data_IF_983083709972
#
_entry.id   IF_983083709972
#
_cell.length_a   1.000
_cell.length_b   1.000
_cell.length_c   1.000
_cell.angle_alpha   90.00
_cell.angle_beta   90.00
_cell.angle_gamma   90.00
#
_symmetry.space_group_name_H-M   'P 1'
#
loop_
_entity.id
_entity.type
_entity.pdbx_description
1 polymer ?
#
# COMPACT_ATOMS: atom_id res chain seq x y z
N UNK A 1 14.35 1.91 2.79
CA UNK A 1 12.94 1.55 3.02
C UNK A 1 11.93 2.38 2.19
N UNK A 2 10.82 1.85 1.50
CA UNK A 2 9.73 2.52 1.21
C UNK A 2 8.54 2.60 2.10
N UNK A 3 7.77 3.39 2.02
CA UNK A 3 6.51 3.72 2.81
C UNK A 3 5.27 3.92 1.83
N UNK A 4 4.38 3.35 2.27
CA UNK A 4 3.20 3.07 2.05
C UNK A 4 2.05 3.38 3.13
N UNK A 5 1.30 4.30 2.78
CA UNK A 5 -0.15 4.91 4.13
C UNK A 5 -1.48 4.16 3.57
N UNK A 6 -2.43 2.92 4.08
CA UNK A 6 -3.40 2.60 3.68
C UNK A 6 -4.52 3.40 4.37
N UNK A 7 -5.36 4.48 3.68
CA UNK A 7 -6.46 5.03 4.26
C UNK A 7 -8.02 4.86 3.85
N UNK A 8 -8.79 4.37 4.62
CA UNK A 8 -10.39 4.13 4.75
C UNK A 8 -11.06 5.23 3.67
N UNK A 9 -11.79 4.59 3.13
CA UNK A 9 -13.02 5.78 2.21
C UNK A 9 -14.01 5.43 2.80
N UNK A 10 -15.02 6.70 2.43
CA UNK A 10 -16.35 6.49 3.00
C UNK A 10 -17.27 5.63 1.98
N UNK A 11 -16.80 5.16 1.39
CA UNK A 11 -17.27 3.93 -0.06
C UNK A 11 -17.38 2.62 1.27
N UNK A 12 -16.17 2.36 1.71
CA UNK A 12 -15.76 0.74 2.72
C UNK A 12 -14.50 0.72 1.62
N UNK A 13 -13.72 1.14 0.69
CA UNK A 13 -13.03 1.05 0.06
C UNK A 13 -11.74 1.25 1.05
N UNK A 14 -10.58 0.95 0.90
CA UNK A 14 -9.17 1.66 1.41
C UNK A 14 -8.72 2.40 -0.10
N UNK A 15 -7.41 3.61 0.30
CA UNK A 15 -7.10 4.17 -0.88
C UNK A 15 -5.40 4.08 -0.07
N UNK A 16 -4.44 3.62 -0.93
CA UNK A 16 -3.03 3.26 -0.94
C UNK A 16 -2.34 4.50 -1.67
N UNK A 17 -1.54 5.59 -0.43
CA UNK A 17 -1.04 5.81 -0.81
C UNK A 17 0.64 5.79 -0.74
N UNK A 18 1.33 6.00 -1.69
CA UNK A 18 3.12 5.74 -1.26
C UNK A 18 3.97 6.96 -2.05
N UNK A 19 5.09 6.81 -2.22
CA UNK A 19 5.95 7.25 -2.68
C UNK A 19 6.57 6.69 -3.54
N UNK A 20 6.49 7.23 -4.86
CA UNK A 20 7.27 6.30 -6.12
C UNK A 20 8.44 6.65 -6.31
N UNK A 21 9.09 6.00 -7.01
CA UNK A 21 11.06 5.86 -6.74
C UNK A 21 11.26 7.19 -7.56
N UNK A 22 10.78 8.62 -7.76
CA UNK A 22 11.10 9.94 -8.46
C UNK A 22 10.51 10.54 -7.36
N UNK A 23 9.71 9.92 -6.18
CA UNK A 23 9.84 11.12 -4.84
C UNK A 23 8.11 11.69 -4.65
N UNK A 24 7.35 11.15 -5.88
CA UNK A 24 6.32 11.52 -5.90
C UNK A 24 5.16 10.77 -5.31
N UNK A 25 4.23 11.51 -4.61
CA UNK A 25 3.33 10.71 -3.83
C UNK A 25 2.19 10.16 -4.55
N UNK A 26 2.08 9.15 -4.82
CA UNK A 26 1.01 8.46 -5.57
C UNK A 26 -0.31 8.02 -4.43
N UNK A 27 -1.35 8.26 -4.88
CA UNK A 27 -2.48 7.70 -4.38
C UNK A 27 -3.15 6.73 -5.21
N UNK A 28 -3.84 5.00 -5.27
CA UNK A 28 -4.58 4.66 -5.78
C UNK A 28 -5.77 4.06 -4.95
N UNK A 29 -6.71 3.56 -5.67
CA UNK A 29 -7.85 3.25 -4.73
C UNK A 29 -7.45 1.41 -5.26
N UNK A 30 -8.03 0.72 -3.64
CA UNK A 30 -7.97 -1.17 -3.88
C UNK A 30 -8.83 -1.19 -3.75
N UNK A 31 -9.51 -2.45 -4.81
CA UNK A 31 -11.18 -2.48 -4.71
C UNK A 31 -10.99 -3.60 -3.63
N UNK A 32 -10.38 -4.05 -2.46
CA UNK A 32 -10.57 -4.07 -0.89
C UNK A 32 -11.39 -3.43 0.27
N UNK A 33 -12.64 -4.31 0.90
CA UNK A 33 -13.44 -3.73 1.17
C UNK A 33 -12.94 -4.44 3.18
N UNK A 34 -11.83 -4.67 3.02
CA UNK A 34 -11.47 -5.35 3.98
C UNK A 34 -10.21 -4.78 4.62
N UNK A 35 -9.17 -4.32 5.58
CA UNK A 35 -7.98 -4.42 6.01
C UNK A 35 -7.04 -5.08 5.57
N UNK A 36 -7.23 -6.37 5.90
CA UNK A 36 -6.52 -7.61 5.45
C UNK A 36 -6.19 -7.73 3.67
N UNK A 37 -7.22 -7.67 2.89
CA UNK A 37 -7.38 -7.61 1.75
C UNK A 37 -6.41 -6.55 1.24
N UNK A 38 -6.81 -5.47 1.51
CA UNK A 38 -6.07 -4.25 1.03
C UNK A 38 -4.71 -3.95 1.56
N UNK A 39 -4.02 -4.96 2.63
CA UNK A 39 -2.30 -4.74 2.76
C UNK A 39 -2.04 -5.92 1.58
N UNK A 40 -3.00 -7.13 1.12
CA UNK A 40 -2.65 -8.23 0.32
C UNK A 40 -2.64 -7.40 -1.39
N UNK A 41 -3.87 -6.70 -1.64
CA UNK A 41 -3.97 -6.13 -2.80
C UNK A 41 -2.46 -5.01 -3.04
N UNK A 42 -2.18 -4.07 -1.66
CA UNK A 42 -1.35 -3.37 -1.60
C UNK A 42 0.09 -4.05 -1.67
N UNK A 43 0.13 -5.04 -1.11
CA UNK A 43 1.64 -5.98 -1.56
C UNK A 43 1.77 -6.16 -3.00
N UNK A 44 0.89 -6.79 -3.51
CA UNK A 44 1.00 -7.02 -5.52
C UNK A 44 1.06 -5.49 -5.63
N UNK A 45 -0.04 -4.70 -5.63
CA UNK A 45 0.47 -3.61 -6.26
C UNK A 45 1.86 -3.06 -6.62
N UNK A 46 2.23 -3.13 -4.76
CA UNK A 46 3.79 -2.38 -4.69
C UNK A 46 5.02 -3.51 -5.34
N UNK A 47 4.53 -4.86 -5.97
CA UNK A 47 5.60 -5.66 -6.40
C UNK A 47 6.25 -6.35 -5.24
N UNK A 48 5.82 -6.25 -4.18
CA UNK A 48 6.76 -7.26 -2.62
C UNK A 48 6.08 -8.62 -2.82
N UNK A 49 7.67 -9.26 -2.33
CA UNK A 49 7.76 -10.89 -2.34
C UNK A 49 7.22 -10.98 -1.27
N UNK A 50 6.99 -12.00 -0.49
CA UNK A 50 6.60 -13.09 0.79
C UNK A 50 7.40 -12.57 1.99
N UNK A 51 8.28 -11.81 1.58
CA UNK A 51 9.15 -11.09 3.18
C UNK A 51 9.36 -9.72 2.85
N UNK A 52 8.28 -8.91 2.12
CA UNK A 52 8.04 -7.66 2.29
C UNK A 52 8.89 -7.00 1.32
N UNK A 53 9.74 -7.36 1.16
CA UNK A 53 10.57 -6.68 -0.14
C UNK A 53 10.17 -6.28 -1.92
N UNK A 54 10.45 -5.51 -2.49
CA UNK A 54 9.84 -5.01 -3.96
C UNK A 54 11.11 -5.99 -5.03
N UNK A 55 11.43 -5.80 -6.26
CA UNK A 55 12.17 -6.16 -6.65
C UNK A 55 13.87 -5.75 -6.78
N UNK A 56 13.72 -4.57 -6.15
CA UNK A 56 15.17 -3.78 -5.60
C UNK A 56 15.71 -4.20 -4.74
N UNK A 57 15.04 -5.41 -3.78
CA UNK A 57 15.03 -5.91 -2.73
C UNK A 57 14.82 -4.46 -1.31
N UNK A 58 14.17 -3.78 -1.80
CA UNK A 58 13.95 -2.86 -0.70
C UNK A 58 12.64 -2.71 0.04
N UNK A 59 12.64 -3.03 1.14
CA UNK A 59 11.61 -3.38 1.93
C UNK A 59 10.65 -2.31 2.10
N UNK A 60 9.25 -2.31 1.84
CA UNK A 60 7.94 -1.90 2.27
C UNK A 60 7.13 -1.76 3.37
N UNK A 61 7.49 -0.81 4.28
CA UNK A 61 6.26 -0.72 5.29
C UNK A 61 5.22 0.15 4.91
N UNK A 62 3.92 -1.05 5.30
CA UNK A 62 2.67 -0.49 5.02
C UNK A 62 1.55 -0.17 6.32
N UNK A 63 1.83 1.18 6.83
CA UNK A 63 0.90 1.83 7.53
C UNK A 63 -0.59 1.31 7.08
N UNK A 64 -1.16 1.62 8.68
CA UNK A 64 -2.70 1.43 8.57
C UNK A 64 -3.39 2.69 9.04
N UNK A 65 -3.60 3.64 8.59
CA UNK A 65 -4.26 4.93 9.77
C UNK A 65 -5.85 4.47 9.54
N UNK A 66 -5.69 4.00 10.73
CA UNK A 66 -7.08 3.47 11.11
C UNK A 66 -7.93 4.53 11.99
N UNK A 67 -8.86 5.89 11.07
CA UNK A 67 -9.38 6.85 11.35
C UNK A 67 -10.12 6.95 12.98
#
# INVERSE_FOLDING_TARGET
MKRATLSDRPDGSFDLEYENGRGAKTVMRLDANTYEKAIKEARVFLGTKGDGTDEDGVAWEIDGETA
#
